data_IF_685374760029
#
_entry.id   IF_685374760029
#
_cell.length_a   1.000
_cell.length_b   1.000
_cell.length_c   1.000
_cell.angle_alpha   90.00
_cell.angle_beta   90.00
_cell.angle_gamma   90.00
#
_symmetry.space_group_name_H-M   'P 1'
#
loop_
_entity.id
_entity.type
_entity.pdbx_description
1 polymer ?
#
# COMPACT_ATOMS: atom_id res chain seq x y z
N UNK A 1 21.19 -6.29 -13.08
CA UNK A 1 20.76 -4.87 -12.99
C UNK A 1 19.13 -5.15 -13.34
N UNK A 2 18.23 -4.90 -12.22
CA UNK A 2 16.84 -5.58 -12.45
C UNK A 2 16.10 -4.60 -12.05
N UNK A 3 15.62 -3.55 -12.77
CA UNK A 3 14.96 -2.13 -12.22
C UNK A 3 13.62 -2.38 -12.41
N UNK A 4 13.64 -3.02 -11.52
CA UNK A 4 12.05 -3.23 -10.60
C UNK A 4 11.33 -1.42 -11.08
N UNK A 5 10.26 -1.54 -11.37
CA UNK A 5 10.02 -0.35 -11.91
C UNK A 5 9.03 -0.05 -10.91
N UNK A 6 9.31 0.76 -9.65
CA UNK A 6 8.60 1.51 -8.12
C UNK A 6 7.54 2.70 -9.18
N UNK A 7 6.63 1.76 -9.34
CA UNK A 7 5.12 3.02 -9.48
C UNK A 7 4.79 3.40 -8.20
N UNK A 8 5.45 4.35 -7.94
CA UNK A 8 4.76 6.02 -6.83
C UNK A 8 3.45 4.94 -5.95
N UNK A 9 3.35 4.36 -5.41
CA UNK A 9 2.35 4.08 -4.05
C UNK A 9 1.86 4.49 -3.26
N UNK A 10 2.75 5.23 -3.08
CA UNK A 10 2.85 5.96 -1.23
C UNK A 10 3.62 7.68 -1.35
N UNK A 11 2.40 8.66 -1.43
CA UNK A 11 2.27 9.80 -1.14
C UNK A 11 1.07 10.39 -0.33
N UNK A 12 1.64 9.97 0.82
CA UNK A 12 0.86 11.06 2.20
C UNK A 12 1.15 10.14 3.45
N UNK A 13 1.61 11.20 4.64
CA UNK A 13 1.41 10.95 5.85
C UNK A 13 0.72 10.06 6.53
N UNK A 14 0.93 8.55 7.10
CA UNK A 14 0.03 7.85 7.55
C UNK A 14 0.68 6.44 7.67
N UNK A 15 1.08 5.62 8.84
CA UNK A 15 1.68 4.52 8.52
C UNK A 15 0.29 3.54 7.96
N UNK A 16 -0.57 3.48 9.27
CA UNK A 16 -1.64 3.04 9.06
C UNK A 16 -3.15 4.08 9.12
N UNK A 17 -2.95 5.20 8.32
CA UNK A 17 -4.23 6.19 7.61
C UNK A 17 -3.88 6.34 5.91
N UNK A 18 -5.02 6.37 5.40
CA UNK A 18 -4.98 6.81 4.05
C UNK A 18 -5.86 7.72 3.81
N UNK A 19 -5.01 8.96 3.76
CA UNK A 19 -5.96 10.33 3.32
C UNK A 19 -7.01 10.07 2.18
N UNK A 20 -8.37 10.68 2.37
CA UNK A 20 -9.66 10.53 1.37
C UNK A 20 -8.68 11.97 0.21
N UNK A 21 -7.98 11.26 -1.04
CA UNK A 21 -7.61 11.92 -2.44
C UNK A 21 -8.05 13.15 -2.62
N UNK A 22 -9.62 13.74 -2.42
CA UNK A 22 -9.96 14.55 -2.72
C UNK A 22 -10.17 15.91 -1.56
N UNK A 23 -10.60 15.07 -0.39
CA UNK A 23 -10.76 16.63 1.00
C UNK A 23 -9.43 15.84 1.64
N UNK A 24 -8.48 15.05 1.79
CA UNK A 24 -7.34 14.97 2.77
C UNK A 24 -7.44 14.19 3.70
N UNK A 25 -9.18 14.30 4.01
CA UNK A 25 -9.72 13.15 5.97
C UNK A 25 -8.60 11.85 6.00
N UNK A 26 -7.78 11.83 6.95
CA UNK A 26 -7.03 10.28 7.45
C UNK A 26 -8.20 9.12 7.10
N UNK A 27 -8.63 8.28 6.35
CA UNK A 27 -8.98 7.38 6.71
C UNK A 27 -8.31 6.03 7.25
N UNK A 28 -9.28 5.43 8.23
CA UNK A 28 -8.43 4.02 8.94
C UNK A 28 -9.50 3.11 8.43
N UNK A 29 -8.54 2.02 8.07
CA UNK A 29 -9.46 0.72 8.12
C UNK A 29 -9.63 -0.12 9.11
N UNK A 30 -10.68 -0.68 9.20
CA UNK A 30 -10.84 -1.79 10.87
C UNK A 30 -11.68 -2.97 10.19
N UNK A 31 -11.90 -3.10 8.63
CA UNK A 31 -12.20 -3.85 8.16
C UNK A 31 -11.48 -4.44 6.36
N UNK A 32 -11.10 -6.03 6.02
CA UNK A 32 -10.22 -6.06 5.32
C UNK A 32 -10.65 -5.65 3.56
N UNK A 33 -12.05 -5.08 3.44
CA UNK A 33 -12.67 -4.64 2.20
C UNK A 33 -11.84 -3.42 1.97
N UNK A 34 -11.02 -3.25 0.83
CA UNK A 34 -10.05 -2.56 0.07
C UNK A 34 -10.86 -1.24 -0.21
N UNK A 35 -12.21 -1.15 0.13
CA UNK A 35 -12.61 -0.23 -0.34
C UNK A 35 -13.41 1.17 0.38
N UNK A 36 -12.94 2.16 0.14
CA UNK A 36 -13.64 3.38 1.23
C UNK A 36 -14.43 4.83 0.34
N UNK A 37 -15.20 5.23 1.51
CA UNK A 37 -16.21 6.27 1.11
C UNK A 37 -16.06 7.19 2.31
N UNK A 38 -15.86 8.88 1.57
CA UNK A 38 -15.61 9.45 2.53
C UNK A 38 -16.71 9.77 3.09
N UNK A 39 -16.54 10.09 4.43
CA UNK A 39 -18.10 10.59 5.76
C UNK A 39 -17.70 12.34 4.86
N UNK A 40 -17.00 13.08 4.61
CA UNK A 40 -17.51 14.47 4.34
C UNK A 40 -17.17 14.85 2.97
N UNK A 41 -16.66 14.41 2.11
CA UNK A 41 -17.16 14.59 0.56
C UNK A 41 -17.85 13.42 0.19
N UNK A 42 -17.67 12.49 0.35
CA UNK A 42 -18.36 11.22 -0.45
C UNK A 42 -17.70 10.31 -1.81
N UNK A 43 -16.30 11.58 -1.46
CA UNK A 43 -15.27 10.15 -2.25
C UNK A 43 -15.16 9.11 -2.22
N UNK A 44 -15.57 7.80 -3.12
CA UNK A 44 -14.97 6.67 -2.97
C UNK A 44 -13.64 6.50 -3.66
N UNK A 45 -12.73 5.75 -2.87
CA UNK A 45 -11.50 5.18 -3.40
C UNK A 45 -10.90 3.89 -2.70
N UNK A 46 -9.72 3.54 -3.23
CA UNK A 46 -8.97 1.89 -3.09
C UNK A 46 -8.42 2.53 -1.88
N UNK A 47 -8.87 1.94 -0.67
CA UNK A 47 -7.47 1.98 0.70
C UNK A 47 -6.22 1.55 0.43
N UNK A 48 -6.29 0.51 -0.59
CA UNK A 48 -4.98 0.09 -0.54
C UNK A 48 -3.84 0.60 -1.51
N UNK A 49 -4.33 1.19 -2.39
CA UNK A 49 -3.53 2.20 -3.42
C UNK A 49 -3.60 3.37 -3.36
N UNK A 50 -4.65 3.66 -2.72
CA UNK A 50 -5.05 5.01 -2.21
C UNK A 50 -5.86 6.17 -3.26
N UNK A 51 -5.53 5.49 -4.58
CA UNK A 51 -6.62 5.88 -5.49
C UNK A 51 -7.58 6.39 -5.92
N UNK A 52 -8.67 7.82 -6.05
CA UNK A 52 -9.94 7.78 -6.60
C UNK A 52 -10.35 6.41 -7.16
N UNK A 53 -11.57 6.09 -7.12
CA UNK A 53 -12.09 5.25 -7.91
C UNK A 53 -12.02 5.43 -9.72
N UNK A 54 -12.48 6.94 -9.79
CA UNK A 54 -11.52 7.68 -11.58
C UNK A 54 -10.67 6.99 -11.93
N UNK A 55 -10.07 7.17 -10.92
CA UNK A 55 -8.25 7.07 -11.20
C UNK A 55 -7.60 5.33 -11.38
N UNK A 56 -8.35 4.62 -10.86
CA UNK A 56 -8.34 3.40 -10.87
C UNK A 56 -8.35 2.50 -11.98
N UNK A 57 -7.24 1.67 -12.74
CA UNK A 57 -7.62 0.79 -13.71
C UNK A 57 -8.64 -0.06 -13.41
N UNK A 58 -9.24 -0.48 -14.39
CA UNK A 58 -10.90 -0.98 -14.25
C UNK A 58 -10.50 -2.34 -15.85
N UNK A 59 -11.73 -3.20 -15.20
CA UNK A 59 -12.33 -4.22 -16.54
C UNK A 59 -12.78 -2.72 -17.42
N UNK A 60 -12.86 -3.42 -18.80
CA UNK A 60 -13.42 -2.55 -20.14
C UNK A 60 -14.71 -2.38 -20.41
N UNK A 61 -15.56 -3.88 -19.52
CA UNK A 61 -16.75 -4.13 -19.65
C UNK A 61 -17.67 -3.53 -18.20
N UNK A 62 -17.12 -3.00 -17.39
CA UNK A 62 -17.75 -3.11 -16.15
C UNK A 62 -18.11 -2.06 -15.93
N UNK A 63 -19.59 -2.10 -15.54
CA UNK A 63 -20.07 -1.05 -15.13
C UNK A 63 -20.62 -0.89 -13.54
N UNK A 64 -19.70 -1.07 -12.97
CA UNK A 64 -19.60 -1.91 -11.46
C UNK A 64 -18.89 -1.14 -10.63
N UNK A 65 -18.42 0.16 -10.97
CA UNK A 65 -17.95 1.46 -10.00
C UNK A 65 -16.63 0.40 -9.84
N UNK A 66 -16.00 0.68 -8.25
CA UNK A 66 -14.91 0.30 -7.83
C UNK A 66 -14.40 -1.20 -7.65
N UNK A 67 -15.56 -2.07 -7.96
CA UNK A 67 -15.44 -3.49 -8.14
C UNK A 67 -14.61 -4.03 -9.39
N UNK A 68 -15.04 -3.22 -10.41
CA UNK A 68 -14.29 -3.35 -11.63
C UNK A 68 -12.30 -3.44 -11.19
N UNK A 69 -12.21 -2.27 -10.53
CA UNK A 69 -10.72 -2.17 -10.11
C UNK A 69 -10.00 -3.31 -9.93
N UNK A 70 -11.37 -4.41 -9.10
CA UNK A 70 -10.41 -5.45 -8.05
C UNK A 70 -10.66 -7.15 -9.37
N UNK A 71 -10.90 -6.46 -10.67
CA UNK A 71 -11.52 -7.79 -11.45
C UNK A 71 -9.89 -8.33 -11.97
N UNK A 72 -9.50 -9.54 -12.04
CA UNK A 72 -8.63 -10.20 -12.47
C UNK A 72 -6.56 -9.58 -11.69
N UNK A 73 -7.19 -9.09 -10.48
CA UNK A 73 -6.39 -8.24 -9.99
C UNK A 73 -5.06 -8.91 -9.85
N UNK A 74 -4.66 -10.08 -9.54
CA UNK A 74 -3.92 -11.16 -9.75
C UNK A 74 -2.85 -11.46 -10.60
N UNK A 75 -3.92 -10.71 -12.26
CA UNK A 75 -2.57 -10.61 -13.40
C UNK A 75 -2.43 -9.43 -13.57
N UNK A 76 -3.10 -8.55 -12.89
CA UNK A 76 -3.05 -7.42 -13.55
C UNK A 76 -2.47 -5.82 -12.22
N UNK A 77 -1.08 -5.85 -12.02
CA UNK A 77 -0.23 -4.89 -11.11
C UNK A 77 -0.93 -3.67 -10.66
N UNK A 78 -1.56 -3.09 -11.56
CA UNK A 78 -2.40 -1.84 -11.55
C UNK A 78 -3.68 -1.77 -10.93
N UNK A 79 -3.87 -3.32 -11.00
CA UNK A 79 -5.10 -3.64 -9.79
C UNK A 79 -4.88 -4.06 -8.31
N UNK A 80 -5.87 -4.09 -7.70
CA UNK A 80 -5.63 -4.22 -6.37
C UNK A 80 -6.67 -5.42 -5.67
N UNK A 81 -6.48 -5.56 -4.75
CA UNK A 81 -7.52 -7.03 -4.23
C UNK A 81 -8.39 -6.39 -3.66
N UNK A 82 -9.48 -6.98 -3.59
CA UNK A 82 -10.78 -6.91 -3.32
C UNK A 82 -11.24 -7.11 -1.39
N UNK A 83 -10.03 -7.72 -0.75
CA UNK A 83 -10.22 -8.42 0.28
C UNK A 83 -8.30 -8.24 0.46
N UNK A 84 -8.13 -7.99 1.67
CA UNK A 84 -6.49 -8.18 1.89
C UNK A 84 -6.19 -10.08 2.09
N UNK A 85 -6.94 -10.84 2.53
CA UNK A 85 -6.86 -12.06 2.90
C UNK A 85 -6.83 -12.50 1.15
N UNK A 86 -6.67 -11.87 0.17
CA UNK A 86 -6.79 -12.50 -1.01
C UNK A 86 -5.73 -12.79 -1.56
N UNK A 87 -4.79 -11.66 -0.96
CA UNK A 87 -3.00 -11.93 -1.05
C UNK A 87 -3.19 -13.17 -0.79
N UNK A 88 -2.52 -13.72 -0.11
CA UNK A 88 -1.96 -15.22 0.27
C UNK A 88 -2.44 -15.95 -1.13
N UNK A 89 -3.15 -15.57 -1.62
CA UNK A 89 -3.43 -16.56 -3.11
C UNK A 89 -2.09 -16.46 -4.27
N UNK A 90 -1.70 -15.43 -4.18
CA UNK A 90 -0.53 -15.42 -4.84
C UNK A 90 1.04 -15.29 -4.45
N UNK A 91 1.00 -14.43 -3.15
CA UNK A 91 1.81 -14.14 -2.10
C UNK A 91 1.46 -14.77 -0.98
N UNK A 92 2.67 -15.65 -0.61
CA UNK A 92 2.68 -16.65 0.64
C UNK A 92 3.08 -16.48 1.73
N UNK A 93 4.11 -15.10 1.55
CA UNK A 93 4.34 -14.04 2.68
C UNK A 93 3.11 -13.65 3.80
N UNK A 94 2.19 -13.44 3.16
CA UNK A 94 0.74 -12.93 3.40
C UNK A 94 -0.11 -13.92 4.32
N UNK A 95 -0.78 -13.51 5.32
CA UNK A 95 -1.48 -14.55 6.39
C UNK A 95 -2.54 -14.25 5.23
N UNK A 96 -3.42 -15.58 5.94
CA UNK A 96 -4.60 -15.78 5.32
C UNK A 96 -5.69 -15.16 6.67
N UNK A 97 -5.25 -14.81 7.81
CA UNK A 97 -5.91 -14.03 8.68
C UNK A 97 -6.44 -12.61 8.21
N UNK A 98 -7.82 -12.02 8.60
CA UNK A 98 -7.91 -10.82 8.33
C UNK A 98 -7.06 -9.19 9.02
N UNK A 99 -7.01 -9.62 10.38
CA UNK A 99 -6.32 -8.93 11.18
C UNK A 99 -4.73 -8.80 10.87
N UNK A 100 -4.46 -10.14 10.66
CA UNK A 100 -2.92 -10.19 10.31
C UNK A 100 -2.39 -9.20 9.26
N UNK A 101 -3.82 -9.82 7.95
CA UNK A 101 -3.49 -8.91 6.50
C UNK A 101 -2.97 -7.35 6.84
N UNK A 102 -4.00 -6.97 7.35
CA UNK A 102 -3.72 -5.70 7.87
C UNK A 102 -3.19 -4.87 8.34
N UNK A 103 -2.47 -5.54 9.83
CA UNK A 103 -1.00 -5.73 10.42
C UNK A 103 -0.14 -5.25 9.81
N UNK A 104 0.27 -6.67 8.72
CA UNK A 104 1.29 -6.66 7.77
C UNK A 104 0.99 -5.65 6.38
N UNK A 105 -0.10 -5.32 6.04
CA UNK A 105 -0.54 -4.11 5.36
C UNK A 105 0.73 -2.77 5.71
N UNK A 106 -0.21 -2.50 7.25
CA UNK A 106 0.32 -1.33 8.04
C UNK A 106 1.95 -1.40 8.22
N UNK A 107 2.35 -2.19 8.81
CA UNK A 107 3.49 -2.80 8.97
C UNK A 107 4.46 -1.91 7.47
N UNK A 108 4.33 -2.68 6.83
CA UNK A 108 5.04 -2.71 5.27
C UNK A 108 5.11 -0.90 4.67
N UNK A 109 3.80 -0.57 4.91
CA UNK A 109 3.54 0.91 4.71
C UNK A 109 4.21 1.79 5.47
N UNK A 110 4.07 1.56 6.80
CA UNK A 110 5.03 2.08 7.58
C UNK A 110 6.76 2.32 7.39
N UNK A 111 7.18 1.10 7.22
CA UNK A 111 8.79 1.04 7.17
C UNK A 111 8.49 1.61 5.26
N UNK A 112 7.91 2.02 4.73
CA UNK A 112 7.99 2.42 3.29
C UNK A 112 8.53 4.13 3.43
N UNK A 113 7.15 4.67 3.88
CA UNK A 113 7.01 5.90 4.52
C UNK A 113 8.63 6.14 5.27
N UNK A 114 8.99 5.67 6.52
CA UNK A 114 10.15 5.55 7.18
C UNK A 114 11.59 5.74 6.25
N UNK A 115 11.99 4.75 5.11
CA UNK A 115 12.15 4.41 4.50
C UNK A 115 12.49 6.22 3.38
N UNK A 116 11.26 6.08 2.95
CA UNK A 116 11.59 7.66 2.32
C UNK A 116 11.95 8.44 2.82
N UNK A 117 10.97 8.65 4.72
CA UNK A 117 11.75 10.13 4.98
C UNK A 117 13.79 10.07 5.39
N UNK A 118 13.80 8.51 5.96
CA UNK A 118 14.92 8.26 5.98
C UNK A 118 16.57 8.91 4.85
N UNK A 119 15.45 8.35 3.67
CA UNK A 119 16.75 8.73 2.32
C UNK A 119 16.46 10.17 1.81
N UNK A 120 15.82 10.94 2.32
CA UNK A 120 15.25 11.89 1.83
C UNK A 120 16.04 13.18 3.28
N UNK A 121 16.03 12.52 4.28
CA UNK A 121 17.18 13.21 5.57
C UNK A 121 18.18 12.91 5.25
N UNK A 122 18.67 11.94 4.92
CA UNK A 122 20.14 11.73 5.16
C UNK A 122 20.56 10.90 6.43
N UNK A 123 21.45 10.08 6.70
CA UNK A 123 21.97 9.22 7.77
C UNK A 123 22.20 10.60 9.08
N UNK A 124 23.29 11.42 8.64
CA UNK A 124 23.88 11.73 9.24
C UNK A 124 22.61 13.18 10.14
N UNK A 125 21.75 13.46 9.71
CA UNK A 125 20.41 14.15 10.23
C UNK A 125 19.79 13.33 10.67
N UNK A 126 19.72 12.11 10.40
CA UNK A 126 18.79 11.02 11.17
C UNK A 126 19.19 10.22 12.58
N UNK A 127 20.26 10.46 12.19
CA UNK A 127 21.70 10.04 13.24
C UNK A 127 22.07 11.08 14.65
N UNK A 128 21.67 12.55 14.40
CA UNK A 128 21.35 13.81 15.55
C UNK A 128 20.26 13.52 15.82
N UNK A 129 18.92 13.29 15.26
CA UNK A 129 17.48 13.52 15.71
C UNK A 129 17.37 12.45 16.44
N UNK A 130 17.63 10.99 16.38
CA UNK A 130 18.08 9.56 16.85
C UNK A 130 18.58 10.03 18.15
N UNK A 131 20.06 10.69 18.00
CA UNK A 131 20.67 11.02 19.18
C UNK A 131 19.61 11.82 20.43
N UNK A 132 19.33 13.17 19.85
CA UNK A 132 18.01 14.15 20.93
C UNK A 132 17.21 13.18 20.92
N UNK A 133 16.62 12.52 20.21
CA UNK A 133 15.12 12.31 20.34
C UNK A 133 14.62 10.78 20.73
N UNK A 134 15.15 9.84 20.25
CA UNK A 134 15.32 8.59 20.21
C UNK A 134 14.47 8.25 19.27
N UNK A 135 13.99 8.66 18.25
CA UNK A 135 13.12 8.43 17.64
C UNK A 135 13.05 7.06 16.59
N UNK A 136 14.27 6.70 16.35
CA UNK A 136 14.07 5.41 15.71
C UNK A 136 14.16 4.12 16.70
N UNK A 137 14.74 4.43 17.94
CA UNK A 137 14.57 3.34 19.38
C UNK A 137 13.31 2.97 19.36
N UNK A 138 12.17 4.51 20.02
CA UNK A 138 10.97 4.35 20.21
C UNK A 138 10.11 3.81 19.09
N UNK A 139 10.36 4.10 17.59
CA UNK A 139 9.22 4.09 16.76
C UNK A 139 8.45 2.87 16.35
N UNK A 140 9.19 1.81 17.19
CA UNK A 140 8.90 0.37 17.03
C UNK A 140 9.34 -0.05 15.70
N UNK A 141 10.41 0.08 15.00
CA UNK A 141 11.05 -0.65 13.70
C UNK A 141 12.31 -0.14 14.21
N UNK A 142 13.80 -1.25 13.63
CA UNK A 142 14.86 -1.38 13.68
C UNK A 142 15.45 -0.40 12.71
N UNK A 143 16.45 0.16 12.76
CA UNK A 143 17.25 0.77 11.51
C UNK A 143 17.77 -0.06 9.88
N UNK A 144 17.34 -1.42 10.65
CA UNK A 144 17.51 -2.38 9.51
C UNK A 144 16.69 -2.63 8.69
N UNK A 145 15.72 -2.83 10.03
CA UNK A 145 14.29 -2.85 9.05
C UNK A 145 14.21 -2.25 8.06
N UNK A 146 14.12 -0.29 8.54
CA UNK A 146 13.85 0.50 7.62
C UNK A 146 14.71 0.51 6.04
N UNK A 147 15.98 0.19 6.77
CA UNK A 147 16.96 0.54 5.51
C UNK A 147 16.78 -1.42 4.25
N UNK A 148 16.66 -2.28 4.98
CA UNK A 148 17.07 -3.56 4.32
C UNK A 148 15.98 -4.47 3.89
N UNK A 149 14.35 -3.90 4.66
CA UNK A 149 13.76 -5.54 4.59
C UNK A 149 13.06 -5.21 3.05
N UNK A 150 12.55 -6.06 3.09
CA UNK A 150 11.69 -6.29 1.38
C UNK A 150 10.29 -5.97 1.43
N UNK A 151 10.48 -4.46 0.66
CA UNK A 151 9.12 -3.89 1.43
C UNK A 151 8.31 -3.94 -0.66
N UNK A 152 8.63 -5.07 -1.30
CA UNK A 152 8.05 -5.39 -2.11
C UNK A 152 6.44 -5.92 -1.23
N UNK A 153 5.28 -5.14 -1.68
CA UNK A 153 3.75 -5.05 -1.20
C UNK A 153 3.52 -6.52 -1.55
N UNK A 154 3.51 -6.85 -3.18
CA UNK A 154 2.97 -8.26 -3.27
C UNK A 154 3.88 -8.30 -4.45
N UNK A 155 4.47 -9.83 -4.62
CA UNK A 155 5.25 -10.48 -5.15
C UNK A 155 4.14 -11.01 -6.10
N UNK A 156 4.08 -11.02 -7.71
CA UNK A 156 3.68 -11.63 -8.10
C UNK A 156 4.29 -12.23 -9.38
N UNK A 157 3.99 -13.57 -9.48
CA UNK A 157 4.34 -14.76 -10.14
C UNK A 157 5.16 -14.48 -11.45
N UNK A 158 6.10 -14.92 -11.42
CA UNK A 158 6.78 -14.57 -12.90
C UNK A 158 6.49 -15.12 -14.46
N UNK A 159 5.32 -15.68 -14.23
CA UNK A 159 4.65 -15.64 -15.14
C UNK A 159 3.11 -15.01 -15.91
N UNK A 160 2.93 -13.73 -15.41
CA UNK A 160 2.03 -13.23 -15.31
C UNK A 160 1.98 -12.68 -16.59
N UNK A 161 1.57 -13.00 -18.31
CA UNK A 161 1.57 -12.43 -19.17
C UNK A 161 0.05 -11.52 -19.00
N UNK A 162 0.52 -10.32 -19.41
CA UNK A 162 -0.60 -9.06 -19.17
C UNK A 162 -1.25 -9.84 -20.43
N UNK A 163 -2.37 -10.06 -19.22
CA UNK A 163 -3.62 -10.43 -20.75
C UNK A 163 -4.70 -8.79 -20.97
N UNK A 164 -3.69 -8.61 -22.42
CA UNK A 164 -4.38 -7.72 -22.86
C UNK A 164 -5.59 -8.00 -23.06
N UNK A 165 -6.48 -7.99 -22.31
CA UNK A 165 -8.38 -8.21 -22.77
C UNK A 165 -8.86 -7.76 -23.87
N UNK A 166 -8.84 -8.62 -24.54
CA UNK A 166 -9.86 -8.93 -25.70
C UNK A 166 -11.08 -8.64 -25.71
#
# INVERSE_FOLDING_TARGET
MHRYRDTQIFKKKSGQKIACPKCGLAGMKDDACTHMTCPTCSQLWCYFCGKKVEDCERARDGTNGIFDHNHNWNCNPNRCPMYFTQICDIDDRWPDDEEQCLVMFHRNRSLCLLREVYQKLGKERMDELDHHFNIISTCGFTLEEILNEDLTLIKYPDNIERSDDE
#
